data_IF_622555220857
#
_entry.id   IF_622555220857
#
_cell.length_a   1.000
_cell.length_b   1.000
_cell.length_c   1.000
_cell.angle_alpha   90.00
_cell.angle_beta   90.00
_cell.angle_gamma   90.00
#
_symmetry.space_group_name_H-M   'P 1'
#
loop_
_entity.id
_entity.type
_entity.pdbx_description
1 polymer ?
#
# COMPACT_ATOMS: atom_id res chain seq x y z
N UNK A 1 -16.11 10.14 -26.89
CA UNK A 1 -16.67 9.53 -25.78
C UNK A 1 -15.19 9.56 -24.68
N UNK A 2 -15.49 10.84 -23.36
CA UNK A 2 -14.96 11.29 -22.92
C UNK A 2 -14.70 9.67 -21.52
N UNK A 3 -13.78 9.30 -21.73
CA UNK A 3 -12.99 8.29 -20.83
C UNK A 3 -12.78 9.40 -19.67
N UNK A 4 -13.81 9.03 -18.81
CA UNK A 4 -13.29 9.98 -17.61
C UNK A 4 -12.46 9.05 -17.16
N UNK A 5 -11.16 9.57 -16.73
CA UNK A 5 -10.17 8.80 -16.29
C UNK A 5 -10.21 8.80 -14.82
N UNK A 6 -10.89 7.85 -14.43
CA UNK A 6 -10.69 6.75 -13.06
C UNK A 6 -9.50 7.01 -12.78
N UNK A 7 -9.25 7.92 -11.58
CA UNK A 7 -7.30 8.19 -11.19
C UNK A 7 -7.74 6.93 -10.22
N UNK A 8 -7.96 5.58 -10.56
CA UNK A 8 -7.87 4.36 -9.50
C UNK A 8 -6.37 4.56 -8.71
N UNK A 9 -6.51 5.71 -7.91
CA UNK A 9 -5.55 6.11 -6.75
C UNK A 9 -5.33 4.63 -6.10
N UNK A 10 -4.22 4.32 -6.21
CA UNK A 10 -3.67 3.02 -4.63
C UNK A 10 -3.46 3.88 -4.00
N UNK A 11 -4.26 4.61 -3.30
CA UNK A 11 -4.37 5.42 -2.38
C UNK A 11 -4.79 5.05 -1.24
N UNK A 12 -4.38 4.15 -0.03
CA UNK A 12 -4.41 4.23 0.91
C UNK A 12 -5.93 2.98 1.29
N UNK A 13 -5.54 1.88 1.90
CA UNK A 13 -6.63 0.55 1.65
C UNK A 13 -7.51 1.08 2.22
N UNK A 14 -8.69 -0.10 1.37
CA UNK A 14 -9.72 0.13 1.07
C UNK A 14 -10.75 0.59 1.81
N UNK A 15 -10.60 0.99 3.65
CA UNK A 15 -11.25 1.14 3.96
C UNK A 15 -11.42 2.50 4.49
N UNK A 16 -9.91 2.79 4.54
CA UNK A 16 -10.21 4.31 3.83
C UNK A 16 -10.80 5.13 3.28
N UNK A 17 -11.24 5.11 2.08
CA UNK A 17 -11.89 4.99 0.99
C UNK A 17 -12.84 4.93 1.33
N UNK A 18 -13.29 3.83 2.09
CA UNK A 18 -14.91 3.48 1.74
C UNK A 18 -15.52 4.51 3.33
N UNK A 19 -15.02 4.66 3.88
CA UNK A 19 -14.98 5.66 5.60
C UNK A 19 -15.06 7.12 4.46
N UNK A 20 -13.90 7.56 3.88
CA UNK A 20 -14.03 8.80 3.37
C UNK A 20 -15.20 8.62 2.18
N UNK A 21 -15.48 7.77 1.70
CA UNK A 21 -17.16 7.90 0.32
C UNK A 21 -18.33 7.99 0.90
N UNK A 22 -18.04 7.28 2.25
CA UNK A 22 -19.62 7.34 3.05
C UNK A 22 -19.82 8.56 3.78
N UNK A 23 -18.19 9.41 4.35
CA UNK A 23 -18.71 10.65 4.31
C UNK A 23 -18.44 12.21 3.19
N UNK A 24 -18.33 11.68 2.36
CA UNK A 24 -18.75 12.54 0.92
C UNK A 24 -19.98 12.19 0.75
N UNK A 25 -20.61 11.09 0.59
CA UNK A 25 -21.91 11.03 0.00
C UNK A 25 -22.93 11.73 0.79
N UNK A 26 -22.66 11.93 1.89
CA UNK A 26 -23.46 13.17 2.96
C UNK A 26 -23.10 14.28 2.75
N UNK A 27 -22.41 14.86 1.78
CA UNK A 27 -22.43 16.19 1.27
C UNK A 27 -21.26 17.08 2.10
N UNK A 28 -20.37 16.37 2.45
CA UNK A 28 -19.34 16.78 2.97
C UNK A 28 -17.51 16.47 2.88
N UNK A 29 -16.74 17.65 3.31
CA UNK A 29 -15.12 17.12 2.82
C UNK A 29 -15.04 16.20 3.93
N UNK A 30 -14.14 15.23 4.08
CA UNK A 30 -13.64 14.38 5.14
C UNK A 30 -13.77 15.08 6.23
N UNK A 31 -13.97 14.45 7.40
CA UNK A 31 -14.02 15.10 8.41
C UNK A 31 -12.99 15.33 9.29
N UNK A 32 -11.97 14.66 8.64
CA UNK A 32 -10.19 14.63 9.32
C UNK A 32 -9.19 15.03 8.35
N UNK A 33 -8.13 15.47 8.85
CA UNK A 33 -6.84 15.98 8.68
C UNK A 33 -5.66 14.85 8.79
N UNK A 34 -5.55 14.02 7.44
CA UNK A 34 -4.37 13.05 8.01
C UNK A 34 -3.16 13.46 8.00
N UNK A 35 -2.33 13.33 8.83
CA UNK A 35 -1.09 13.84 9.50
C UNK A 35 0.22 13.33 9.27
N UNK A 36 -0.08 11.74 9.25
CA UNK A 36 0.77 11.05 9.10
C UNK A 36 0.24 9.72 8.25
N UNK A 37 1.16 9.17 7.33
CA UNK A 37 0.61 7.89 6.62
C UNK A 37 1.66 7.07 6.56
N UNK A 38 2.01 5.93 6.87
CA UNK A 38 3.23 5.10 7.15
C UNK A 38 2.20 3.68 5.37
N UNK A 39 2.45 3.17 4.83
CA UNK A 39 2.45 1.24 4.40
C UNK A 39 3.90 0.92 4.01
N UNK A 40 3.54 -0.26 4.29
CA UNK A 40 4.88 -1.03 4.65
C UNK A 40 4.18 -2.17 3.43
N UNK A 41 5.28 -2.72 2.45
CA UNK A 41 4.80 -4.20 2.19
C UNK A 41 5.87 -4.87 2.26
N UNK A 42 5.12 -5.85 2.50
CA UNK A 42 6.40 -6.49 2.53
C UNK A 42 5.96 -8.38 1.53
N UNK A 43 7.00 -8.68 1.04
CA UNK A 43 6.73 -9.81 -0.68
C UNK A 43 7.65 -10.74 0.25
N UNK A 44 7.01 -12.15 -0.34
CA UNK A 44 7.70 -13.09 -0.20
C UNK A 44 7.79 -13.77 -2.00
N UNK A 45 8.71 -14.70 -2.29
CA UNK A 45 8.77 -15.33 -3.54
C UNK A 45 7.71 -16.26 -3.74
N UNK A 46 6.84 -16.02 -3.24
CA UNK A 46 5.22 -16.60 -3.84
C UNK A 46 4.82 -16.05 -4.39
N UNK A 47 5.03 -14.60 -4.33
CA UNK A 47 4.20 -13.53 -5.22
C UNK A 47 3.17 -12.76 -4.46
N UNK A 48 3.00 -12.80 -3.33
CA UNK A 48 2.38 -12.35 -2.01
C UNK A 48 2.80 -11.47 -1.43
N UNK A 49 2.16 -10.71 -0.54
CA UNK A 49 2.53 -9.81 0.07
C UNK A 49 1.98 -9.41 1.06
N UNK A 50 2.08 -9.28 2.21
CA UNK A 50 1.48 -8.51 3.27
C UNK A 50 1.39 -6.80 3.29
N UNK A 51 0.55 -6.04 3.11
CA UNK A 51 0.31 -4.65 3.30
C UNK A 51 -0.04 -4.14 4.65
N UNK A 52 0.74 -3.51 5.15
CA UNK A 52 0.10 -2.68 7.00
C UNK A 52 0.63 -1.36 6.53
N UNK A 53 -1.01 -1.06 6.95
CA UNK A 53 -1.11 0.66 6.76
C UNK A 53 -1.13 1.05 8.34
N UNK A 54 -0.73 2.25 8.52
CA UNK A 54 -0.66 3.14 9.83
C UNK A 54 -1.11 4.57 9.34
N UNK A 55 -2.33 4.84 9.50
CA UNK A 55 -2.47 6.60 9.26
C UNK A 55 -3.42 6.71 10.48
N UNK A 56 -2.59 8.45 11.09
CA UNK A 56 -3.09 9.21 11.62
C UNK A 56 -3.89 10.33 11.06
N UNK A 57 -5.22 10.22 11.72
CA UNK A 57 -6.07 11.01 11.79
C UNK A 57 -5.84 12.18 12.49
N UNK A 58 -6.50 13.41 11.96
CA UNK A 58 -6.83 14.57 13.15
C UNK A 58 -8.64 15.11 12.78
N UNK A 59 -9.01 14.90 13.80
CA UNK A 59 -10.53 15.42 13.56
C UNK A 59 -10.80 16.62 14.68
N UNK A 60 -11.46 18.20 13.72
CA UNK A 60 -11.70 19.48 14.60
C UNK A 60 -13.01 18.96 15.31
N UNK A 61 -13.68 17.90 14.97
CA UNK A 61 -14.79 17.48 15.76
C UNK A 61 -14.96 16.25 16.55
N UNK A 62 -14.67 16.40 17.80
CA UNK A 62 -15.12 14.89 18.89
C UNK A 62 -16.19 14.10 18.44
N UNK A 63 -17.25 14.16 18.27
CA UNK A 63 -18.80 13.89 17.69
C UNK A 63 -18.14 13.25 16.29
N UNK A 64 -17.31 13.59 15.45
CA UNK A 64 -17.32 13.03 13.94
C UNK A 64 -16.34 11.98 14.16
N UNK A 65 -15.32 12.33 15.16
CA UNK A 65 -14.45 11.37 15.39
C UNK A 65 -15.01 9.88 15.63
N UNK A 66 -15.78 10.11 17.15
CA UNK A 66 -16.61 8.87 16.98
C UNK A 66 -17.52 8.14 15.91
N UNK A 67 -18.23 9.25 15.92
CA UNK A 67 -19.11 8.62 14.45
C UNK A 67 -17.72 7.80 13.30
N UNK A 68 -16.88 8.33 13.14
CA UNK A 68 -15.65 7.70 12.52
C UNK A 68 -15.19 6.78 12.71
N UNK A 69 -15.09 5.88 14.26
CA UNK A 69 -14.75 5.02 14.74
C UNK A 69 -15.45 3.74 14.96
N UNK A 70 -16.85 4.11 14.86
CA UNK A 70 -17.70 3.20 14.82
C UNK A 70 -18.42 2.90 13.69
N UNK A 71 -18.31 3.46 12.23
CA UNK A 71 -18.36 3.24 11.01
C UNK A 71 -17.20 2.30 11.03
N UNK A 72 -16.23 2.57 11.21
CA UNK A 72 -14.69 2.16 10.85
C UNK A 72 -14.42 0.41 11.06
N UNK A 73 -15.15 0.29 12.90
CA UNK A 73 -15.26 -1.21 13.15
C UNK A 73 -16.36 -1.80 12.38
N UNK A 74 -17.28 -1.54 11.57
CA UNK A 74 -18.32 -2.10 10.51
C UNK A 74 -18.01 -2.35 8.82
N UNK A 75 -16.90 -1.64 8.62
CA UNK A 75 -16.80 -1.24 7.14
C UNK A 75 -16.18 -3.31 6.93
N UNK A 76 -16.71 -3.50 5.83
CA UNK A 76 -16.48 -4.81 6.17
C UNK A 76 -15.73 -5.56 4.68
N UNK A 77 -15.23 -6.58 4.98
CA UNK A 77 -14.51 -7.91 3.90
C UNK A 77 -14.97 -7.44 2.55
N UNK A 78 -16.01 -7.30 2.12
CA UNK A 78 -16.69 -6.90 0.79
C UNK A 78 -16.65 -6.26 0.02
N UNK A 79 -16.56 -5.12 0.80
CA UNK A 79 -15.81 -3.53 -0.07
C UNK A 79 -14.05 -4.18 -0.59
N UNK A 80 -13.62 -4.83 0.28
CA UNK A 80 -12.26 -5.07 0.32
C UNK A 80 -11.97 -6.23 -1.23
N UNK A 81 -12.72 -7.22 -1.25
CA UNK A 81 -12.63 -7.93 -2.43
C UNK A 81 -13.18 -7.09 -3.65
N UNK A 82 -14.22 -6.18 -4.04
CA UNK A 82 -14.45 -4.90 -4.75
C UNK A 82 -13.86 -4.03 -5.41
N UNK A 83 -12.78 -3.51 -3.74
CA UNK A 83 -11.58 -2.90 -4.65
C UNK A 83 -10.35 -3.73 -5.39
N UNK A 84 -10.31 -4.69 -4.87
CA UNK A 84 -8.94 -5.29 -5.51
C UNK A 84 -9.66 -6.52 -6.82
N UNK A 85 -10.53 -6.69 -7.21
CA UNK A 85 -11.10 -6.64 -8.24
C UNK A 85 -10.99 -5.66 -9.03
N UNK A 86 -11.04 -4.48 -9.03
CA UNK A 86 -10.84 -3.49 -9.42
C UNK A 86 -9.33 -2.97 -10.19
N UNK A 87 -8.82 -2.89 -8.38
CA UNK A 87 -7.11 -3.44 -9.19
C UNK A 87 -6.30 -4.50 -10.08
N UNK A 88 -6.92 -5.34 -9.55
CA UNK A 88 -6.73 -6.58 -10.48
C UNK A 88 -7.23 -5.95 -12.20
N UNK A 89 -8.32 -5.65 -12.13
CA UNK A 89 -8.46 -5.53 -13.52
C UNK A 89 -7.42 -3.86 -14.27
N UNK A 90 -6.75 -3.37 -13.36
CA UNK A 90 -6.01 -1.62 -14.10
C UNK A 90 -4.35 -2.85 -14.08
N UNK A 91 -4.25 -3.65 -12.66
CA UNK A 91 -2.96 -4.07 -13.18
C UNK A 91 -2.84 -4.94 -14.18
N UNK A 92 -4.10 -5.82 -14.65
CA UNK A 92 -3.81 -6.55 -15.46
C UNK A 92 -3.11 -8.25 -14.96
N UNK A 93 -3.55 -8.75 -13.40
CA UNK A 93 -3.08 -9.63 -12.84
C UNK A 93 -3.89 -9.49 -11.74
N UNK A 94 -4.75 -10.70 -11.30
CA UNK A 94 -5.40 -11.33 -10.30
C UNK A 94 -4.96 -10.87 -8.95
N UNK A 95 -5.25 -10.19 -8.18
CA UNK A 95 -4.76 -9.67 -7.09
C UNK A 95 -6.07 -10.32 -5.81
N UNK A 96 -5.70 -10.79 -4.94
CA UNK A 96 -6.87 -11.21 -4.27
C UNK A 96 -6.43 -11.36 -2.45
N UNK A 97 -7.17 -10.44 -1.88
CA UNK A 97 -6.99 -10.53 -0.57
C UNK A 97 -7.40 -11.85 0.04
N UNK A 98 -6.26 -12.39 1.16
CA UNK A 98 -6.33 -13.29 1.40
C UNK A 98 -7.69 -13.48 2.84
N UNK A 99 -6.47 -12.19 3.64
CA UNK A 99 -6.68 -11.83 4.76
C UNK A 99 -6.62 -10.48 5.37
N UNK A 100 -7.77 -10.07 6.42
CA UNK A 100 -7.94 -8.37 7.18
C UNK A 100 -7.87 -8.42 7.70
N UNK A 101 -7.04 -7.49 8.67
CA UNK A 101 -7.24 -7.29 10.20
C UNK A 101 -7.13 -5.60 10.12
N UNK A 102 -8.21 -4.87 11.06
CA UNK A 102 -8.34 -3.61 11.12
C UNK A 102 -7.97 -3.58 12.90
N UNK A 103 -7.21 -2.00 13.05
CA UNK A 103 -7.52 -2.03 14.30
C UNK A 103 -7.19 -0.45 14.44
N UNK A 104 -8.73 0.21 15.53
CA UNK A 104 -8.41 1.87 15.39
C UNK A 104 -8.44 1.94 17.00
N UNK A 105 -7.27 3.47 17.08
CA UNK A 105 -6.93 3.66 18.52
C UNK A 105 -7.23 5.13 18.69
N UNK A 106 -7.56 5.03 19.70
CA UNK A 106 -7.37 7.09 20.06
C UNK A 106 -5.79 6.70 20.63
N UNK A 107 -5.26 8.24 20.48
CA UNK A 107 -3.87 8.04 21.07
C UNK A 107 -3.47 9.85 20.97
N UNK A 108 -4.04 10.60 21.67
CA UNK A 108 -3.22 12.06 22.03
C UNK A 108 -4.04 12.91 21.48
N UNK A 109 -5.30 12.31 20.76
CA UNK A 109 -6.13 13.60 20.55
C UNK A 109 -6.42 13.56 18.66
N UNK A 110 -5.87 12.21 18.32
CA UNK A 110 -5.87 11.85 16.96
C UNK A 110 -6.40 10.02 17.17
N UNK A 111 -7.16 9.88 16.05
CA UNK A 111 -7.45 8.64 15.46
C UNK A 111 -6.23 7.77 14.96
N UNK A 112 -5.75 6.80 15.49
CA UNK A 112 -4.80 6.11 14.59
C UNK A 112 -5.56 4.47 14.41
N UNK A 113 -4.61 4.43 13.13
CA UNK A 113 -5.82 3.39 12.09
C UNK A 113 -4.52 2.54 11.72
N UNK A 114 -4.38 1.17 12.29
CA UNK A 114 -3.55 -0.04 11.35
C UNK A 114 -4.75 -0.80 10.82
N UNK A 115 -3.90 -1.28 9.61
CA UNK A 115 -4.70 -2.27 8.86
C UNK A 115 -3.51 -2.68 8.06
N UNK A 116 -3.90 -4.27 8.53
CA UNK A 116 -3.05 -5.16 7.77
C UNK A 116 -3.85 -6.02 6.54
N UNK A 117 -3.27 -6.01 5.35
CA UNK A 117 -4.11 -7.09 4.30
C UNK A 117 -2.89 -7.86 3.77
N UNK A 118 -3.24 -9.44 3.92
CA UNK A 118 -2.42 -10.54 3.32
C UNK A 118 -3.22 -10.36 1.60
N UNK A 119 -2.25 -10.51 0.65
CA UNK A 119 -2.53 -10.28 -0.97
C UNK A 119 -1.72 -11.26 -1.69
N UNK A 120 -2.43 -12.25 -2.12
CA UNK A 120 -2.38 -13.50 -3.07
C UNK A 120 -1.75 -12.43 -4.00
N UNK A 121 -0.69 -13.05 -4.85
CA UNK A 121 -0.44 -12.36 -6.67
C UNK A 121 -0.23 -10.52 -6.50
N UNK A 122 0.27 -10.51 -5.35
CA UNK A 122 0.74 -9.08 -5.22
C UNK A 122 1.73 -8.48 -6.47
N UNK A 123 3.10 -9.43 -6.01
CA UNK A 123 4.06 -9.34 -6.94
C UNK A 123 3.73 -10.41 -8.47
N UNK A 124 4.25 -10.20 -9.27
CA UNK A 124 4.84 -11.58 -10.73
C UNK A 124 5.38 -12.56 -10.94
N UNK A 125 5.49 -13.36 -10.60
CA UNK A 125 6.17 -14.37 -10.78
C UNK A 125 6.23 -14.73 -12.40
N UNK A 126 7.69 -14.66 -12.66
CA UNK A 126 7.99 -14.68 -14.38
C UNK A 126 9.76 -15.49 -13.97
N UNK A 127 9.54 -16.83 -14.00
CA UNK A 127 10.61 -17.87 -14.10
C UNK A 127 10.86 -17.56 -12.34
N UNK A 128 12.09 -17.37 -11.84
CA UNK A 128 12.51 -16.67 -10.69
C UNK A 128 12.95 -15.40 -10.20
N UNK A 129 11.86 -14.41 -11.03
CA UNK A 129 11.72 -13.34 -11.27
C UNK A 129 10.65 -12.79 -10.75
N UNK A 130 10.63 -12.14 -9.84
CA UNK A 130 9.27 -11.10 -8.89
C UNK A 130 9.71 -9.89 -9.47
N UNK A 131 7.90 -9.63 -10.14
CA UNK A 131 7.90 -7.93 -10.65
C UNK A 131 6.97 -7.73 -9.66
N UNK A 132 6.86 -6.51 -9.06
CA UNK A 132 5.85 -5.74 -8.20
C UNK A 132 5.38 -4.80 -8.94
N UNK A 133 5.12 -4.43 -9.90
CA UNK A 133 4.79 -3.63 -10.77
C UNK A 133 3.23 -4.07 -10.22
N UNK A 134 2.34 -2.50 -10.18
CA UNK A 134 1.13 -2.08 -9.78
C UNK A 134 0.99 -1.31 -11.37
N UNK A 135 1.55 -1.42 -12.61
CA UNK A 135 1.20 -0.71 -13.65
C UNK A 135 0.65 0.95 -13.80
N UNK A 136 -0.15 1.36 -13.86
CA UNK A 136 -0.39 2.74 -14.09
C UNK A 136 -0.41 3.52 -12.85
N UNK A 137 -0.92 2.39 -11.57
CA UNK A 137 -1.69 3.30 -10.37
C UNK A 137 -0.62 4.35 -10.01
N UNK A 138 -0.79 5.06 -9.41
CA UNK A 138 -0.28 6.15 -8.57
C UNK A 138 -0.76 6.24 -6.96
N UNK A 139 0.01 6.74 -6.60
CA UNK A 139 0.06 6.67 -5.21
C UNK A 139 -0.49 8.59 -4.91
N UNK A 140 -1.13 8.77 -4.46
CA UNK A 140 -1.18 10.18 -3.38
C UNK A 140 -0.85 10.06 -2.10
N UNK A 141 -0.03 11.48 -1.86
CA UNK A 141 0.62 11.77 -0.36
C UNK A 141 -0.22 12.62 0.31
N UNK A 142 -0.67 11.96 1.17
CA UNK A 142 -1.18 12.65 2.39
C UNK A 142 -0.80 12.86 3.44
N UNK A 143 -1.03 14.12 3.89
CA UNK A 143 0.46 14.69 5.12
C UNK A 143 1.63 14.74 4.95
N UNK A 144 2.92 13.59 6.14
CA UNK A 144 3.61 13.27 5.95
C UNK A 144 3.51 11.66 5.14
N UNK A 145 4.05 11.11 4.65
CA UNK A 145 4.08 10.22 3.73
C UNK A 145 5.23 9.38 4.15
N UNK A 146 5.30 8.27 4.08
CA UNK A 146 6.19 7.32 3.95
C UNK A 146 5.74 5.95 3.56
N UNK A 147 6.38 5.24 2.43
CA UNK A 147 5.89 4.42 1.76
C UNK A 147 7.49 3.40 1.77
N UNK A 148 7.10 2.06 2.67
CA UNK A 148 8.11 1.17 2.80
C UNK A 148 7.86 -0.12 2.30
N UNK A 149 8.85 -0.59 1.39
CA UNK A 149 9.19 -1.98 0.86
C UNK A 149 9.74 -2.96 1.32
N UNK A 150 9.43 -3.80 1.74
CA UNK A 150 10.92 -5.07 2.75
C UNK A 150 10.49 -6.34 1.77
N UNK A 151 11.82 -6.32 1.51
CA UNK A 151 11.85 -7.83 0.03
C UNK A 151 12.25 -9.04 1.09
N UNK A 152 12.53 -9.81 0.78
CA UNK A 152 13.33 -11.03 1.49
C UNK A 152 14.83 -10.84 1.58
N UNK A 153 15.79 -11.35 2.80
CA UNK A 153 16.72 -10.93 3.21
C UNK A 153 17.60 -11.19 1.82
N UNK A 154 17.48 -12.49 1.81
CA UNK A 154 18.30 -12.96 -0.05
C UNK A 154 17.79 -12.60 -1.24
N UNK A 155 17.24 -10.93 -1.12
CA UNK A 155 16.90 -10.58 -2.58
C UNK A 155 17.86 -9.99 -3.27
N UNK A 156 18.28 -10.32 -4.23
CA UNK A 156 19.06 -9.26 -4.94
C UNK A 156 17.76 -8.44 -6.15
N UNK A 157 18.33 -7.30 -6.14
CA UNK A 157 17.53 -6.54 -6.76
C UNK A 157 17.92 -6.23 -7.93
N UNK A 158 17.13 -6.29 -9.03
CA UNK A 158 17.59 -6.22 -10.54
C UNK A 158 16.95 -4.76 -11.16
N UNK A 159 16.05 -4.32 -10.52
CA UNK A 159 15.67 -2.70 -10.94
C UNK A 159 14.59 -2.10 -10.12
N UNK A 160 14.17 -0.77 -10.15
CA UNK A 160 13.76 0.07 -9.01
C UNK A 160 13.25 0.89 -9.76
N UNK A 161 11.51 1.52 -9.86
CA UNK A 161 10.99 2.26 -9.90
C UNK A 161 9.80 3.21 -9.25
N UNK A 162 9.79 4.28 -8.60
CA UNK A 162 11.36 5.12 -8.83
C UNK A 162 12.22 5.45 -7.85
N UNK A 163 13.03 5.78 -7.76
CA UNK A 163 14.36 5.90 -6.87
C UNK A 163 13.78 6.08 -5.55
N UNK A 164 14.65 4.99 -4.75
CA UNK A 164 14.04 5.34 -3.31
C UNK A 164 14.66 6.14 -2.66
N UNK A 165 13.86 7.49 -1.68
CA UNK A 165 14.69 7.92 -0.76
C UNK A 165 15.52 7.88 -0.07
N UNK A 166 15.59 6.01 0.12
CA UNK A 166 16.87 5.47 1.08
C UNK A 166 16.62 4.10 0.85
N UNK A 167 17.79 3.35 1.12
CA UNK A 167 18.23 1.75 1.12
C UNK A 167 18.56 1.48 2.05
N UNK A 168 17.91 0.68 2.97
CA UNK A 168 18.92 -0.45 3.92
C UNK A 168 18.74 -1.75 3.50
N UNK A 169 19.57 -2.75 3.07
CA UNK A 169 19.48 -3.94 2.90
C UNK A 169 18.44 -3.86 2.03
N UNK A 170 17.48 -5.16 2.51
CA UNK A 170 16.32 -5.35 1.86
C UNK A 170 15.02 -4.43 1.75
N UNK A 171 15.51 -3.51 3.08
CA UNK A 171 14.51 -2.65 3.01
C UNK A 171 14.75 -1.45 2.06
N UNK A 172 13.43 -0.93 1.32
CA UNK A 172 13.42 0.70 0.40
C UNK A 172 12.63 1.32 0.96
N UNK A 173 12.53 2.51 1.00
CA UNK A 173 11.78 3.82 1.43
C UNK A 173 11.90 4.97 0.38
N UNK A 174 10.76 5.23 0.28
CA UNK A 174 9.97 6.22 -0.26
C UNK A 174 9.34 7.42 1.00
N UNK A 175 9.79 8.85 0.81
CA UNK A 175 9.46 9.72 1.00
C UNK A 175 9.13 10.78 0.42
N UNK A 176 7.56 10.69 -0.71
CA UNK A 176 7.20 11.45 -1.72
C UNK A 176 6.59 12.75 -0.75
N UNK A 177 6.68 13.92 -1.62
CA UNK A 177 6.36 14.96 -1.26
C UNK A 177 4.83 15.49 -2.32
N UNK A 178 4.83 14.68 -3.36
CA UNK A 178 3.87 14.84 -4.42
C UNK A 178 3.83 13.82 -4.46
N UNK A 179 1.52 13.24 -5.51
CA UNK A 179 1.81 12.39 -6.19
C UNK A 179 2.98 11.29 -6.89
N UNK A 180 2.95 10.43 -6.36
CA UNK A 180 3.81 9.42 -7.01
C UNK A 180 3.36 7.83 -7.91
N UNK A 181 3.87 7.36 -8.52
CA UNK A 181 3.75 6.02 -8.91
C UNK A 181 3.74 5.26 -7.65
N UNK A 182 3.00 4.10 -8.24
CA UNK A 182 3.39 3.07 -7.19
C UNK A 182 4.77 2.40 -7.37
N UNK A 183 5.51 2.05 -6.19
CA UNK A 183 6.92 1.71 -6.12
C UNK A 183 6.93 0.16 -7.07
N UNK A 184 7.99 -0.19 -8.32
CA UNK A 184 7.66 -1.21 -9.02
C UNK A 184 9.01 -1.57 -8.33
N UNK A 185 9.46 -2.25 -8.41
CA UNK A 185 10.58 -3.58 -8.17
C UNK A 185 10.17 -4.39 -8.44
N UNK A 186 12.08 -5.14 -9.24
CA UNK A 186 11.93 -6.35 -10.42
C UNK A 186 12.96 -7.11 -9.16
N UNK A 187 13.42 -8.13 -8.77
CA UNK A 187 14.47 -8.81 -7.96
C UNK A 187 13.98 -10.23 -7.88
N UNK A 188 15.01 -11.10 -7.59
CA UNK A 188 14.98 -12.29 -7.25
C UNK A 188 15.60 -13.11 -6.14
N UNK A 189 15.62 -14.29 -5.77
CA UNK A 189 16.94 -14.88 -5.13
C UNK A 189 18.01 -15.21 -5.46
N UNK A 190 18.64 -14.52 -4.79
CA UNK A 190 20.50 -14.84 -4.67
C UNK A 190 20.77 -16.86 -4.62
N UNK A 191 20.84 -17.10 -5.62
CA UNK A 191 21.59 -18.72 -5.79
C UNK A 191 23.19 -18.64 -5.33
N UNK A 192 23.38 -19.48 -4.97
CA UNK A 192 24.85 -19.85 -3.88
C UNK A 192 25.48 -19.67 -5.06
N UNK A 193 25.27 -19.80 -6.46
CA UNK A 193 26.53 -19.43 -7.61
C UNK A 193 26.72 -18.23 -8.09
N UNK A 194 26.14 -17.41 -7.58
CA UNK A 194 25.75 -15.75 -7.84
C UNK A 194 27.08 -14.96 -7.05
N UNK A 195 27.34 -15.64 -5.46
CA UNK A 195 28.29 -15.14 -4.73
C UNK A 195 30.13 -15.15 -4.80
N UNK A 196 30.09 -15.91 -5.82
CA UNK A 196 32.07 -16.10 -6.16
C UNK A 196 32.00 -14.59 -7.40
N UNK A 197 32.39 -13.58 -7.19
CA UNK A 197 33.07 -13.23 -7.88
C UNK A 197 34.70 -13.27 -7.49
N UNK A 198 35.22 -14.53 -8.33
CA UNK A 198 37.08 -14.63 -8.23
C UNK A 198 37.12 -13.33 -8.50
N UNK A 199 37.78 -13.04 -7.89
CA UNK A 199 38.96 -11.68 -8.41
C UNK A 199 39.94 -12.74 -8.86
N UNK A 200 40.13 -12.46 -10.11
CA UNK A 200 41.25 -13.29 -10.73
C UNK A 200 42.33 -11.75 -10.81
N UNK A 201 43.20 -11.98 -10.87
CA UNK A 201 44.97 -11.08 -10.72
C UNK A 201 45.38 -10.65 -10.04
#
# INVERSE_FOLDING_TARGET
>A
MSSKTIYILLVIMVVFMLVEFLFFFLGGRAPFEIVYYKSTMEYDYSGNATFTTNAKLYFKDEKKKEEYKANYASASKEGLNEYFSQVSKEVGREIIPLDYEVSVSDSGGMLEVTETTLLKGAAQLNGDVLDTSMGSLTLNVPGETEIVMKLPEDATVISIFPTPTERENNVLIWRPKEPMRFPSVIFKRVTENEGVSETAE
#
